data_IF_328867387372
#
_entry.id   IF_328867387372
#
_cell.length_a   1.000
_cell.length_b   1.000
_cell.length_c   1.000
_cell.angle_alpha   90.00
_cell.angle_beta   90.00
_cell.angle_gamma   90.00
#
_symmetry.space_group_name_H-M   'P 1'
#
loop_
_entity.id
_entity.type
_entity.pdbx_description
1 polymer ?
#
# COMPACT_ATOMS: atom_id res chain seq x y z
N UNK A 1 14.32 27.79 -26.39
CA UNK A 1 15.65 26.38 -25.69
C UNK A 1 15.87 26.39 -24.64
N UNK A 2 15.45 25.49 -23.55
CA UNK A 2 15.69 25.23 -22.36
C UNK A 2 16.67 23.94 -22.18
N UNK A 3 17.82 24.43 -20.88
CA UNK A 3 19.00 23.72 -20.39
C UNK A 3 19.05 23.35 -19.30
N UNK A 4 19.35 21.65 -19.03
CA UNK A 4 18.82 21.40 -17.61
C UNK A 4 20.19 21.12 -17.15
N UNK A 5 20.77 21.68 -15.82
CA UNK A 5 21.95 21.08 -15.29
C UNK A 5 22.22 21.00 -13.81
N UNK A 6 22.60 19.63 -13.40
CA UNK A 6 23.01 19.63 -12.13
C UNK A 6 23.90 20.35 -11.51
N UNK A 7 23.82 21.08 -10.46
CA UNK A 7 24.52 21.87 -9.51
C UNK A 7 25.38 20.87 -8.51
N UNK A 8 25.08 19.85 -8.64
CA UNK A 8 26.08 18.75 -7.54
C UNK A 8 26.93 18.29 -8.93
N UNK A 9 28.16 18.62 -8.15
CA UNK A 9 29.84 18.48 -8.90
C UNK A 9 30.51 19.66 -9.46
N UNK A 10 32.06 19.39 -9.77
CA UNK A 10 32.57 20.59 -10.48
C UNK A 10 32.06 20.66 -11.93
N UNK A 11 31.40 19.91 -12.89
CA UNK A 11 31.26 20.26 -14.44
C UNK A 11 30.59 21.52 -14.70
N UNK A 12 29.45 21.57 -13.51
CA UNK A 12 28.62 22.91 -14.32
C UNK A 12 29.30 24.08 -13.86
N UNK A 13 30.40 24.01 -12.53
CA UNK A 13 31.32 25.23 -12.19
C UNK A 13 32.01 25.43 -13.34
N UNK A 14 32.61 24.50 -14.10
CA UNK A 14 33.87 24.44 -15.54
C UNK A 14 32.90 24.81 -16.09
N UNK A 15 31.79 24.27 -16.94
CA UNK A 15 31.42 25.03 -17.98
C UNK A 15 30.95 26.22 -17.65
N UNK A 16 29.96 26.77 -16.62
CA UNK A 16 29.88 28.57 -16.38
C UNK A 16 30.95 29.16 -16.50
N UNK A 17 32.26 28.93 -16.54
CA UNK A 17 33.72 29.51 -16.22
C UNK A 17 34.06 29.76 -17.82
N UNK A 18 34.06 28.54 -18.47
CA UNK A 18 34.23 28.81 -20.04
C UNK A 18 33.56 29.13 -20.70
N UNK A 19 31.74 29.28 -20.53
CA UNK A 19 30.76 30.29 -21.38
C UNK A 19 29.90 31.05 -20.83
N UNK A 20 30.37 32.09 -20.45
CA UNK A 20 29.96 33.10 -19.50
C UNK A 20 28.20 33.84 -20.11
N UNK A 21 28.26 33.16 -21.55
CA UNK A 21 26.82 33.69 -21.77
C UNK A 21 25.77 32.81 -21.03
N UNK A 22 26.36 31.31 -20.65
CA UNK A 22 25.59 30.68 -19.81
C UNK A 22 24.86 31.21 -18.57
N UNK A 23 25.32 32.28 -18.06
CA UNK A 23 25.29 33.30 -16.86
C UNK A 23 24.53 34.80 -17.10
N UNK A 24 25.19 34.96 -18.24
CA UNK A 24 24.54 36.57 -18.54
C UNK A 24 23.51 36.84 -19.78
N UNK A 25 23.43 35.35 -20.58
CA UNK A 25 22.27 35.46 -21.75
C UNK A 25 21.09 34.29 -21.39
N UNK A 26 21.06 33.65 -20.44
CA UNK A 26 19.99 32.81 -19.79
C UNK A 26 19.24 33.49 -18.58
N UNK A 27 18.36 33.22 -18.33
CA UNK A 27 17.36 33.14 -17.11
C UNK A 27 18.09 32.02 -16.55
N UNK A 28 18.01 32.38 -15.04
CA UNK A 28 17.95 31.22 -14.37
C UNK A 28 17.32 30.51 -13.25
N UNK A 29 16.86 29.45 -13.58
CA UNK A 29 15.36 29.05 -12.69
C UNK A 29 15.85 28.09 -11.50
N UNK A 30 15.91 28.03 -10.66
CA UNK A 30 16.19 27.40 -9.38
C UNK A 30 15.41 26.39 -8.74
N UNK A 31 15.71 24.79 -9.05
CA UNK A 31 14.51 23.79 -8.22
C UNK A 31 15.31 23.79 -7.05
N UNK A 32 14.58 24.05 -5.91
CA UNK A 32 14.47 24.08 -4.57
C UNK A 32 14.14 22.33 -4.38
N UNK A 33 14.58 21.87 -3.16
CA UNK A 33 14.12 20.76 -2.61
C UNK A 33 12.64 21.22 -2.36
N UNK A 34 11.75 19.94 -2.62
CA UNK A 34 10.12 19.83 -2.14
C UNK A 34 10.44 20.44 -0.52
N UNK A 35 9.18 21.71 -0.45
CA UNK A 35 9.08 22.52 0.72
C UNK A 35 7.81 20.71 1.40
N UNK A 36 7.84 21.16 3.33
CA UNK A 36 6.87 19.90 3.76
C UNK A 36 5.47 20.12 2.96
N UNK A 37 4.80 21.62 3.08
CA UNK A 37 3.65 21.62 2.10
C UNK A 37 3.61 21.25 1.17
N UNK A 38 4.63 20.95 -0.24
CA UNK A 38 4.57 20.41 -1.35
C UNK A 38 4.46 19.04 -1.24
N UNK A 39 4.91 18.42 -0.10
CA UNK A 39 5.33 16.98 -0.26
C UNK A 39 3.44 16.61 0.53
N UNK A 40 3.07 17.01 1.07
CA UNK A 40 1.69 16.88 2.06
C UNK A 40 0.80 17.09 0.69
N UNK A 41 1.07 18.18 -0.24
CA UNK A 41 0.17 18.25 -1.23
C UNK A 41 0.16 17.36 -2.13
N UNK A 42 1.13 16.84 -2.09
CA UNK A 42 1.40 15.55 -3.38
C UNK A 42 1.13 14.73 -2.90
N UNK A 43 1.36 13.83 -1.39
CA UNK A 43 0.96 12.83 -0.61
C UNK A 43 -0.26 12.96 -0.54
N UNK A 44 -1.25 13.66 -0.17
CA UNK A 44 -2.77 13.57 -0.61
C UNK A 44 -3.44 13.55 -1.89
N UNK A 45 -3.17 14.13 -2.86
CA UNK A 45 -3.23 14.27 -4.46
C UNK A 45 -3.09 12.62 -4.62
N UNK A 46 -2.04 11.86 -4.37
CA UNK A 46 -1.91 10.38 -4.96
C UNK A 46 -2.60 9.39 -3.69
N UNK A 47 -2.66 9.72 -2.31
CA UNK A 47 -3.80 9.16 -1.86
C UNK A 47 -5.42 9.19 -1.75
N UNK A 48 -5.48 9.92 -2.35
CA UNK A 48 -6.73 10.31 -2.66
C UNK A 48 -7.62 9.68 -3.84
N UNK A 49 -6.97 8.52 -4.32
CA UNK A 49 -7.31 7.89 -5.13
C UNK A 49 -7.41 6.27 -4.32
N UNK A 50 -7.41 6.17 -3.34
CA UNK A 50 -6.89 4.89 -2.47
C UNK A 50 -8.04 5.24 -1.55
N UNK A 51 -9.06 3.73 -1.46
CA UNK A 51 -9.79 3.55 -0.31
C UNK A 51 -9.54 3.14 0.85
N UNK A 52 -9.73 4.26 2.08
CA UNK A 52 -9.20 4.09 2.83
C UNK A 52 -10.46 4.08 4.10
N UNK A 53 -10.34 3.38 5.04
CA UNK A 53 -11.04 3.46 5.99
C UNK A 53 -11.88 4.53 6.50
N UNK A 54 -11.12 5.37 7.06
CA UNK A 54 -11.69 6.47 7.49
C UNK A 54 -10.55 7.82 7.43
N UNK A 55 -10.75 9.19 7.45
CA UNK A 55 -10.34 10.46 7.01
C UNK A 55 -9.25 10.41 7.29
N UNK A 56 -9.36 10.29 9.48
CA UNK A 56 -8.63 10.32 10.03
C UNK A 56 -7.12 9.78 10.00
N UNK A 57 -7.60 8.37 9.30
CA UNK A 57 -6.28 7.78 9.12
C UNK A 57 -5.74 8.49 7.68
N UNK A 58 -6.46 8.62 6.78
CA UNK A 58 -5.74 9.33 5.45
C UNK A 58 -4.55 10.41 5.97
N UNK A 59 -5.21 11.18 6.69
CA UNK A 59 -4.52 12.29 7.20
C UNK A 59 -3.53 12.00 7.79
N UNK A 60 -2.75 10.74 8.95
CA UNK A 60 -2.23 10.32 9.36
C UNK A 60 -0.96 9.57 8.02
N UNK A 61 -1.68 8.95 7.58
CA UNK A 61 -0.62 8.55 6.51
C UNK A 61 -0.17 10.02 5.42
N UNK A 62 -1.01 10.46 5.02
CA UNK A 62 -0.58 11.86 4.55
C UNK A 62 0.67 12.49 5.38
N UNK A 63 0.33 12.54 6.47
CA UNK A 63 1.69 13.38 7.14
C UNK A 63 2.49 12.98 7.12
N UNK A 64 2.60 11.29 7.67
CA UNK A 64 3.65 10.40 7.76
C UNK A 64 5.05 10.47 6.80
N UNK A 65 4.35 10.44 5.58
CA UNK A 65 5.12 10.17 4.32
C UNK A 65 6.37 11.52 4.04
N UNK A 66 5.61 12.91 4.43
CA UNK A 66 6.40 13.77 4.28
C UNK A 66 7.65 13.51 5.43
N UNK A 67 7.41 14.05 6.52
CA UNK A 67 7.99 13.30 8.20
C UNK A 67 9.15 12.07 8.11
N UNK A 68 8.52 10.78 7.05
CA UNK A 68 9.76 9.49 6.93
C UNK A 68 10.57 10.47 5.59
N UNK A 69 10.14 10.60 4.96
CA UNK A 69 11.04 11.36 3.87
C UNK A 69 12.48 12.04 4.61
N UNK A 70 11.82 13.58 5.19
CA UNK A 70 12.65 13.98 5.79
C UNK A 70 14.17 13.30 6.89
N UNK A 71 13.53 12.27 7.35
CA UNK A 71 14.40 11.56 8.73
C UNK A 71 14.92 11.14 8.06
N UNK A 72 14.92 10.01 6.52
CA UNK A 72 15.59 9.31 5.51
C UNK A 72 17.10 10.44 4.62
N UNK A 73 16.43 11.76 4.85
CA UNK A 73 17.36 12.76 4.58
C UNK A 73 18.32 13.20 5.39
N UNK A 74 17.85 13.13 7.04
CA UNK A 74 18.72 13.50 7.93
C UNK A 74 19.67 11.90 8.30
N UNK A 75 19.04 11.18 8.41
CA UNK A 75 20.19 9.80 8.11
C UNK A 75 21.18 9.52 7.01
N UNK A 76 20.50 10.18 5.69
CA UNK A 76 21.61 10.32 4.70
C UNK A 76 22.65 10.88 5.15
N UNK A 77 22.86 11.86 5.57
CA UNK A 77 23.30 13.26 5.86
C UNK A 77 24.59 12.44 6.81
N UNK A 78 23.77 11.60 7.85
CA UNK A 78 24.77 10.80 9.11
C UNK A 78 25.66 9.76 8.69
N UNK A 79 25.58 8.89 7.44
CA UNK A 79 25.98 8.11 6.91
C UNK A 79 26.99 8.68 5.57
N UNK A 80 26.91 10.00 5.35
CA UNK A 80 27.78 10.92 4.80
C UNK A 80 28.95 10.83 5.79
N UNK A 81 29.31 11.31 6.62
CA UNK A 81 29.98 11.54 7.97
C UNK A 81 30.68 10.28 8.01
N UNK A 82 30.01 9.14 8.24
CA UNK A 82 30.43 7.89 8.94
C UNK A 82 31.36 7.30 8.16
N UNK A 83 30.72 7.13 7.23
CA UNK A 83 31.38 6.11 5.93
C UNK A 83 31.67 7.01 4.66
N UNK A 84 31.89 8.64 4.37
CA UNK A 84 32.17 9.40 3.24
C UNK A 84 31.21 8.90 1.71
N UNK A 85 30.34 8.25 2.22
CA UNK A 85 29.29 7.88 0.72
C UNK A 85 28.14 8.67 1.02
N UNK A 86 27.96 9.09 -0.44
CA UNK A 86 26.79 9.82 -0.92
C UNK A 86 25.66 9.04 -0.83
N UNK A 87 24.51 9.45 0.11
CA UNK A 87 23.11 8.77 -0.60
C UNK A 87 22.10 9.98 -0.91
N UNK A 88 22.09 9.79 -1.95
CA UNK A 88 20.50 10.81 -2.42
C UNK A 88 19.49 10.19 -1.93
N UNK A 89 18.85 11.16 -1.90
CA UNK A 89 17.21 11.35 -1.89
C UNK A 89 16.94 12.50 -2.57
N UNK A 90 15.83 12.00 -4.06
CA UNK A 90 15.15 13.31 -4.97
C UNK A 90 13.53 13.11 -4.81
N UNK A 91 12.81 14.11 -5.18
CA UNK A 91 11.06 13.58 -5.41
C UNK A 91 10.49 12.78 -6.15
N UNK A 92 11.67 11.77 -6.89
CA UNK A 92 11.17 10.74 -7.65
C UNK A 92 11.38 9.66 -6.75
N UNK A 93 12.19 9.77 -5.52
CA UNK A 93 12.05 8.14 -4.56
C UNK A 93 11.05 8.62 -3.54
N UNK A 94 10.14 9.89 -3.09
CA UNK A 94 9.41 10.55 -2.76
C UNK A 94 7.58 9.36 -3.29
N UNK A 95 7.96 9.87 -4.66
CA UNK A 95 6.87 9.20 -5.63
C UNK A 95 6.83 7.73 -5.72
N UNK A 96 8.13 6.89 -5.68
CA UNK A 96 8.27 5.71 -5.62
C UNK A 96 7.86 5.59 -4.06
N UNK A 97 8.34 5.95 -2.98
CA UNK A 97 6.97 5.55 -1.72
C UNK A 97 5.95 5.01 -2.04
N UNK A 98 4.91 6.25 -2.27
CA UNK A 98 4.52 6.67 -2.60
C UNK A 98 3.15 5.63 -3.28
N UNK A 99 3.86 4.86 -4.36
CA UNK A 99 3.42 4.11 -5.34
C UNK A 99 3.65 2.83 -4.90
N UNK A 100 4.52 2.48 -4.34
CA UNK A 100 4.98 1.01 -3.34
C UNK A 100 4.10 0.96 -2.39
N UNK A 101 3.76 2.16 -1.19
CA UNK A 101 2.53 2.43 -0.22
C UNK A 101 1.42 1.41 -1.13
N UNK A 102 0.69 2.28 -2.02
CA UNK A 102 -0.37 1.89 -3.29
C UNK A 102 -0.41 0.35 -3.33
N UNK A 103 0.71 -0.02 -4.01
CA UNK A 103 0.81 -1.08 -4.56
C UNK A 103 0.67 -2.32 -3.65
N UNK A 104 1.57 -2.15 -2.22
CA UNK A 104 1.57 -2.83 -1.34
C UNK A 104 0.02 -2.73 -0.37
N UNK A 105 -0.65 -1.96 -0.20
CA UNK A 105 -1.83 -1.58 0.44
C UNK A 105 -2.99 -2.93 -0.53
N UNK A 106 -2.77 -2.43 -2.03
CA UNK A 106 -4.30 -3.25 -2.53
C UNK A 106 -3.97 -4.58 -2.83
N UNK A 107 -2.46 -5.16 -2.91
CA UNK A 107 -2.13 -6.64 -2.77
C UNK A 107 -2.71 -7.27 -0.95
N UNK A 108 -2.60 -6.35 -0.08
CA UNK A 108 -3.21 -6.92 1.24
C UNK A 108 -4.41 -6.95 1.15
N UNK A 109 -5.08 -5.94 0.91
CA UNK A 109 -6.52 -5.76 0.88
C UNK A 109 -7.04 -6.89 -0.44
N UNK A 110 -6.42 -7.05 -1.13
CA UNK A 110 -6.73 -8.30 -2.01
C UNK A 110 -6.86 -9.55 -1.23
N UNK A 111 -5.62 -10.17 -1.01
CA UNK A 111 -5.41 -10.65 0.11
C UNK A 111 -6.56 -11.31 1.21
N UNK A 112 -6.80 -10.07 1.68
CA UNK A 112 -8.12 -10.20 3.05
C UNK A 112 -9.16 -10.63 2.36
N UNK A 113 -9.93 -9.83 1.29
CA UNK A 113 -11.01 -9.89 0.50
C UNK A 113 -11.23 -11.55 -0.20
N UNK A 114 -10.28 -12.00 -0.45
CA UNK A 114 -10.02 -13.27 -0.91
C UNK A 114 -10.29 -14.48 0.29
N UNK A 115 -9.60 -13.92 1.52
CA UNK A 115 -10.13 -15.36 3.18
C UNK A 115 -11.20 -14.84 3.03
N UNK A 116 -11.47 -13.78 3.05
CA UNK A 116 -13.36 -13.50 3.85
C UNK A 116 -14.24 -13.77 2.76
N UNK A 117 -14.08 -14.03 1.69
CA UNK A 117 -14.94 -14.70 0.36
C UNK A 117 -14.94 -16.05 1.04
N UNK A 118 -13.82 -16.48 0.80
CA UNK A 118 -13.36 -17.85 1.50
C UNK A 118 -13.91 -18.53 2.54
N UNK A 119 -14.15 -17.96 3.79
CA UNK A 119 -14.35 -18.13 5.29
C UNK A 119 -15.92 -18.20 4.97
N UNK A 120 -16.55 -16.64 4.17
CA UNK A 120 -18.50 -16.56 3.99
C UNK A 120 -18.69 -17.60 3.19
N UNK A 121 -17.97 -18.13 2.37
CA UNK A 121 -18.44 -19.51 1.50
C UNK A 121 -18.72 -20.75 2.64
N UNK A 122 -17.47 -21.18 3.60
CA UNK A 122 -17.34 -22.22 4.03
C UNK A 122 -18.39 -22.10 5.19
N UNK A 123 -19.11 -21.01 5.69
CA UNK A 123 -20.05 -20.64 6.92
C UNK A 123 -21.34 -21.21 5.94
N UNK A 124 -21.65 -20.47 4.91
CA UNK A 124 -22.76 -21.15 4.19
C UNK A 124 -22.80 -22.79 4.11
N UNK A 125 -21.38 -23.20 3.25
CA UNK A 125 -21.70 -24.70 3.51
C UNK A 125 -22.41 -25.65 4.66
N UNK A 126 -21.42 -24.92 5.78
CA UNK A 126 -21.81 -25.73 7.42
C UNK A 126 -23.19 -25.73 7.37
N UNK A 127 -23.90 -24.45 6.99
CA UNK A 127 -25.21 -24.29 7.28
C UNK A 127 -25.93 -24.96 7.00
N UNK A 128 -26.04 -25.02 5.51
CA UNK A 128 -26.51 -26.01 4.72
C UNK A 128 -26.39 -27.30 4.93
N UNK A 129 -24.74 -27.72 5.85
CA UNK A 129 -24.86 -29.55 5.91
C UNK A 129 -25.90 -29.66 7.31
N UNK A 130 -25.66 -28.56 8.33
CA UNK A 130 -26.64 -28.92 9.30
C UNK A 130 -27.70 -29.14 9.16
N UNK A 131 -28.39 -28.08 7.83
CA UNK A 131 -29.77 -28.21 7.93
C UNK A 131 -29.89 -29.90 7.00
N UNK A 132 -28.92 -30.35 6.33
CA UNK A 132 -29.12 -31.29 5.78
C UNK A 132 -28.89 -32.55 6.99
N UNK A 133 -28.29 -32.41 7.66
CA UNK A 133 -28.35 -33.38 9.37
C UNK A 133 -29.19 -34.17 9.91
N UNK A 134 -29.68 -32.32 10.06
CA UNK A 134 -31.02 -32.45 10.66
C UNK A 134 -32.53 -32.91 10.37
N UNK A 135 -32.23 -32.85 9.06
CA UNK A 135 -33.30 -33.29 8.36
C UNK A 135 -33.22 -35.32 8.38
N UNK A 136 -31.79 -35.50 8.03
CA UNK A 136 -31.80 -36.92 7.94
C UNK A 136 -32.16 -37.73 9.07
N UNK A 137 -31.97 -36.95 10.46
CA UNK A 137 -32.12 -37.46 11.80
C UNK A 137 -33.18 -37.59 11.90
N UNK A 138 -34.38 -36.36 11.35
CA UNK A 138 -35.74 -36.82 11.43
C UNK A 138 -36.20 -37.89 10.49
N UNK A 139 -36.12 -38.00 9.65
CA UNK A 139 -36.27 -39.23 8.97
C UNK A 139 -35.41 -40.69 9.21
N UNK A 140 -34.68 -40.48 9.90
CA UNK A 140 -33.83 -41.84 10.66
C UNK A 140 -34.66 -42.08 11.91
N UNK A 141 -35.01 -41.59 12.70
CA UNK A 141 -36.43 -41.71 13.62
C UNK A 141 -37.38 -42.43 13.28
N UNK A 142 -38.48 -41.61 12.30
CA UNK A 142 -39.43 -41.89 11.96
C UNK A 142 -39.05 -43.67 11.14
N UNK A 143 -37.96 -43.71 10.57
CA UNK A 143 -37.80 -45.26 9.55
C UNK A 143 -37.04 -46.07 10.79
N UNK A 144 -36.43 -45.58 12.13
CA UNK A 144 -36.12 -46.38 13.46
C UNK A 144 -37.29 -47.20 14.14
N UNK A 145 -38.68 -46.48 14.10
CA UNK A 145 -39.85 -47.21 14.53
C UNK A 145 -40.39 -47.65 13.89
N UNK A 146 -40.28 -47.50 12.93
CA UNK A 146 -41.22 -48.46 11.61
C UNK A 146 -40.24 -49.83 11.46
N UNK A 147 -38.95 -50.15 11.64
CA UNK A 147 -38.06 -51.32 11.75
C UNK A 147 -38.37 -51.75 12.91
N UNK A 148 -38.74 -51.29 14.05
CA UNK A 148 -38.84 -51.74 15.16
C UNK A 148 -40.65 -52.53 15.41
N UNK A 149 -41.45 -52.01 14.73
CA UNK A 149 -42.52 -52.75 14.39
C UNK A 149 -42.86 -53.58 13.76
N UNK A 150 -41.78 -53.47 12.44
CA UNK A 150 -41.84 -54.89 11.50
C UNK A 150 -41.11 -55.98 11.75
N UNK A 151 -40.10 -55.82 12.89
CA UNK A 151 -39.39 -56.38 14.06
C UNK A 151 -40.29 -57.51 14.55
N UNK A 152 -41.13 -56.56 15.29
CA UNK A 152 -41.95 -57.48 16.45
C UNK A 152 -43.18 -58.45 15.43
N UNK A 153 -43.56 -58.22 14.30
CA UNK A 153 -44.37 -58.73 13.41
C UNK A 153 -43.84 -59.69 12.69
N UNK A 154 -42.13 -59.87 12.48
CA UNK A 154 -41.41 -60.68 11.98
C UNK A 154 -40.93 -62.46 13.42
N UNK A 155 -40.86 -61.52 13.92
CA UNK A 155 -40.52 -62.55 15.06
C UNK A 155 -42.06 -63.11 16.50
N UNK A 156 -42.76 -63.02 15.64
CA UNK A 156 -43.95 -63.42 15.97
C UNK A 156 -44.76 -64.61 15.08
#
# INVERSE_FOLDING_TARGET
MALCFSPVGDAFRGRARKFPALVNCTVIDWFQPWPEDALISVARKFTDELDMPNDEVREAVVKFMPFSFATVNQQSAKIFEMERRFVYTTPKSFLELIKLFKAMLTKQTDTLVEQRENYDLGVVKLQETGEVVSKLEEELKVFSVEVEEKKKVADA
#
